data_IF_753868503991
#
_entry.id   IF_753868503991
#
_cell.length_a   1.000
_cell.length_b   1.000
_cell.length_c   1.000
_cell.angle_alpha   90.00
_cell.angle_beta   90.00
_cell.angle_gamma   90.00
#
_symmetry.space_group_name_H-M   'P 1'
#
loop_
_entity.id
_entity.type
_entity.pdbx_description
1 polymer ?
#
# COMPACT_ATOMS: atom_id res chain seq x y z
N UNK A 1 -4.57 18.42 15.69
CA UNK A 1 -5.51 18.12 14.46
C UNK A 1 -4.88 18.06 13.16
N UNK A 2 -4.96 17.07 12.46
CA UNK A 2 -4.09 16.64 11.07
C UNK A 2 -5.27 17.21 9.70
N UNK A 3 -4.14 18.20 9.10
CA UNK A 3 -4.69 19.19 8.10
C UNK A 3 -4.17 19.02 6.62
N UNK A 4 -5.12 18.11 5.36
CA UNK A 4 -4.37 17.46 4.77
C UNK A 4 -5.14 18.67 3.28
N UNK A 5 -4.05 18.81 2.73
CA UNK A 5 -4.27 19.88 1.56
C UNK A 5 -4.75 19.11 0.24
N UNK A 6 -4.74 17.42 0.52
CA UNK A 6 -5.11 16.37 -1.06
C UNK A 6 -4.70 14.95 -0.68
N UNK A 7 -5.33 14.38 -1.48
CA UNK A 7 -4.68 12.87 -1.27
C UNK A 7 -3.82 12.76 -1.76
N UNK A 8 -2.93 11.83 -0.56
CA UNK A 8 -1.38 11.18 -1.08
C UNK A 8 -1.79 9.72 -1.84
N UNK A 9 -0.89 9.69 -2.88
CA UNK A 9 -0.65 8.72 -4.33
C UNK A 9 0.54 7.88 -4.26
N UNK A 10 0.82 7.38 -4.62
CA UNK A 10 1.95 6.37 -4.99
C UNK A 10 1.16 5.27 -6.17
N UNK A 11 1.96 5.04 -7.12
CA UNK A 11 2.21 4.23 -8.14
C UNK A 11 3.08 3.37 -8.67
N UNK A 12 3.14 2.28 -8.20
CA UNK A 12 4.36 0.75 -8.51
C UNK A 12 3.53 -0.54 -8.95
N UNK A 13 4.76 -0.37 -10.24
CA UNK A 13 4.98 -2.01 -11.05
C UNK A 13 4.83 -3.30 -9.73
N UNK A 14 3.60 -4.36 -9.86
CA UNK A 14 3.90 -5.16 -8.92
C UNK A 14 4.45 -6.31 -9.77
N UNK A 15 5.39 -6.92 -9.13
CA UNK A 15 6.44 -8.21 -9.76
C UNK A 15 5.56 -9.39 -10.04
N UNK A 16 4.72 -10.65 -10.99
CA UNK A 16 4.64 -11.75 -10.48
C UNK A 16 5.72 -12.39 -9.90
N UNK A 17 5.16 -12.97 -8.70
CA UNK A 17 5.50 -13.72 -8.15
C UNK A 17 4.89 -15.45 -7.40
N UNK A 18 5.49 -16.42 -7.25
CA UNK A 18 4.65 -17.75 -6.42
C UNK A 18 5.05 -17.66 -4.77
N UNK A 19 6.19 -16.83 -4.79
CA UNK A 19 6.60 -16.62 -3.15
C UNK A 19 5.22 -15.98 -2.29
N UNK A 20 5.52 -16.20 -1.45
CA UNK A 20 5.18 -14.92 0.05
C UNK A 20 5.96 -13.63 -0.45
N UNK A 21 4.88 -12.74 -0.54
CA UNK A 21 5.14 -11.34 -0.44
C UNK A 21 4.59 -10.47 0.62
N UNK A 22 5.94 -9.84 1.12
CA UNK A 22 5.28 -8.90 2.31
C UNK A 22 5.90 -7.55 2.25
N UNK A 23 4.86 -6.82 2.61
CA UNK A 23 5.24 -4.59 2.39
C UNK A 23 5.11 -4.17 3.79
N UNK A 24 5.25 -3.53 4.42
CA UNK A 24 5.01 -2.77 5.24
C UNK A 24 4.55 -1.30 4.99
N UNK A 25 3.18 -0.67 5.54
CA UNK A 25 2.66 0.12 5.00
C UNK A 25 2.22 1.27 6.41
N UNK A 26 2.58 2.32 6.38
CA UNK A 26 2.71 2.87 7.84
C UNK A 26 2.66 2.33 9.07
N UNK A 27 3.38 1.63 8.96
CA UNK A 27 3.90 0.84 10.26
C UNK A 27 3.10 -0.75 10.35
N UNK A 28 2.33 -1.13 8.95
CA UNK A 28 1.18 -2.22 9.37
C UNK A 28 1.53 -3.48 7.84
N UNK A 29 2.39 -4.23 8.64
CA UNK A 29 2.47 -5.96 7.67
C UNK A 29 1.30 -6.29 7.10
N UNK A 30 1.60 -6.32 5.66
CA UNK A 30 0.90 -6.63 4.89
C UNK A 30 1.21 -8.11 4.51
N UNK A 31 0.87 -9.25 4.23
CA UNK A 31 1.73 -10.40 3.36
C UNK A 31 0.72 -11.15 2.94
N UNK A 32 0.71 -11.36 1.35
CA UNK A 32 0.01 -12.79 0.85
C UNK A 32 1.06 -13.89 0.10
N UNK A 33 0.44 -14.91 -0.20
CA UNK A 33 1.06 -15.68 -1.34
C UNK A 33 0.03 -16.06 -2.33
N UNK A 34 0.68 -15.84 -3.39
CA UNK A 34 -0.39 -16.45 -4.42
C UNK A 34 0.17 -16.91 -6.22
N UNK A 35 0.15 -18.07 -5.95
CA UNK A 35 0.72 -18.51 -7.29
C UNK A 35 -0.29 -18.08 -8.63
N UNK A 36 -0.16 -17.27 -9.17
CA UNK A 36 -0.41 -17.29 -10.33
C UNK A 36 -1.11 -18.75 -11.45
N UNK A 37 -0.38 -19.14 -11.47
CA UNK A 37 -0.58 -20.54 -12.37
C UNK A 37 -1.42 -21.40 -11.90
N UNK A 38 -1.27 -21.18 -10.18
CA UNK A 38 -2.33 -22.61 -9.63
C UNK A 38 -3.78 -21.47 -9.18
N UNK A 39 -4.09 -20.14 -8.41
CA UNK A 39 -4.72 -19.72 -8.29
C UNK A 39 -5.44 -18.92 -9.33
N UNK A 40 -5.26 -18.62 -10.92
CA UNK A 40 -5.99 -18.15 -11.88
C UNK A 40 -6.14 -16.28 -11.18
N UNK A 41 -5.27 -16.16 -10.10
CA UNK A 41 -5.37 -14.56 -9.80
C UNK A 41 -3.88 -13.88 -10.19
N UNK A 42 -4.15 -12.93 -10.77
CA UNK A 42 -2.85 -11.87 -10.82
C UNK A 42 -1.62 -11.70 -9.49
N UNK A 43 -0.87 -11.55 -9.38
CA UNK A 43 0.04 -10.82 -8.31
C UNK A 43 -0.47 -9.74 -8.34
N UNK A 44 -0.88 -8.80 -9.08
CA UNK A 44 -1.67 -7.41 -9.43
C UNK A 44 -3.14 -7.62 -8.27
N UNK A 45 -4.24 -8.56 -8.70
CA UNK A 45 -5.32 -8.22 -7.94
C UNK A 45 -5.04 -8.97 -6.49
N UNK A 46 -3.96 -9.70 -6.29
CA UNK A 46 -3.54 -10.02 -5.24
C UNK A 46 -3.56 -9.36 -3.75
N UNK A 47 -2.75 -8.50 -4.58
CA UNK A 47 -1.56 -7.27 -3.72
C UNK A 47 -2.46 -6.39 -3.59
N UNK A 48 -3.65 -5.84 -4.02
CA UNK A 48 -4.48 -4.88 -4.17
C UNK A 48 -5.74 -5.30 -3.38
N UNK A 49 -6.04 -6.83 -3.03
CA UNK A 49 -6.80 -7.34 -2.02
C UNK A 49 -5.99 -7.08 -0.78
N UNK A 50 -4.88 -7.51 -0.62
CA UNK A 50 -4.00 -7.46 0.73
C UNK A 50 -4.05 -6.26 1.25
N UNK A 51 -3.57 -5.43 0.47
CA UNK A 51 -3.34 -3.89 0.97
C UNK A 51 -5.05 -3.15 1.45
N UNK A 52 -5.87 -3.57 0.81
CA UNK A 52 -7.25 -2.97 0.92
C UNK A 52 -8.38 -3.52 2.75
N UNK A 53 -7.41 -5.15 2.38
CA UNK A 53 -8.08 -5.59 3.67
C UNK A 53 -7.49 -4.85 5.09
N UNK A 54 -6.26 -4.12 4.64
CA UNK A 54 -5.57 -3.39 6.01
C UNK A 54 -6.44 -2.03 6.06
N UNK A 55 -7.07 -1.51 5.18
CA UNK A 55 -7.30 -0.05 5.11
C UNK A 55 -7.74 0.74 6.05
N UNK A 56 -8.46 0.27 7.18
CA UNK A 56 -9.24 0.57 8.40
C UNK A 56 -7.84 0.51 9.29
N UNK A 57 -6.64 0.68 8.92
CA UNK A 57 -5.13 0.15 9.57
C UNK A 57 -4.50 0.91 9.62
N UNK A 58 -4.50 1.58 7.81
CA UNK A 58 -3.43 2.38 7.26
C UNK A 58 -3.96 3.40 6.10
N UNK A 59 -5.75 3.74 6.26
CA UNK A 59 -6.25 4.57 5.51
C UNK A 59 -5.89 4.80 3.79
N UNK A 60 -5.17 3.21 3.45
CA UNK A 60 -4.53 3.08 2.45
C UNK A 60 -6.04 2.14 1.61
N UNK A 61 -6.01 3.10 0.59
CA UNK A 61 -6.77 2.09 -0.86
C UNK A 61 -5.75 2.08 -1.87
N UNK A 62 -5.44 0.40 -2.52
CA UNK A 62 -5.07 0.49 -3.58
C UNK A 62 -6.29 -0.02 -4.50
N UNK A 63 -5.80 0.43 -5.90
CA UNK A 63 -6.68 0.37 -7.39
C UNK A 63 -5.84 0.06 -8.31
N UNK A 64 -6.08 -1.07 -9.09
CA UNK A 64 -5.46 -1.76 -10.49
C UNK A 64 -5.42 0.09 -11.22
N UNK A 65 -3.84 0.13 -11.89
CA UNK A 65 -4.20 1.32 -12.82
C UNK A 65 -3.22 0.44 -14.16
N UNK A 66 -4.34 0.07 -14.76
CA UNK A 66 -3.24 -0.27 -16.21
C UNK A 66 -2.24 -1.94 -15.30
N UNK A 67 -1.39 -2.04 -16.07
CA UNK A 67 -0.35 -3.01 -14.84
C UNK A 67 0.58 -2.73 -13.35
N UNK A 68 -0.08 -1.44 -13.33
CA UNK A 68 0.23 -1.46 -11.78
C UNK A 68 -0.81 -0.82 -10.67
N UNK A 69 -0.34 -1.14 -9.67
CA UNK A 69 -0.74 -0.79 -8.74
C UNK A 69 -0.81 0.77 -8.09
N UNK A 70 -1.71 1.57 -8.14
CA UNK A 70 -2.07 3.03 -7.62
C UNK A 70 -2.48 3.21 -6.24
N UNK A 71 -1.55 3.16 -4.95
CA UNK A 71 -2.24 3.72 -3.46
C UNK A 71 -2.41 5.09 -3.53
N UNK A 72 -3.53 5.20 -2.95
CA UNK A 72 -4.31 6.57 -2.56
C UNK A 72 -4.66 6.38 -1.09
N UNK A 73 -4.38 8.05 -0.06
CA UNK A 73 -4.92 8.17 0.92
C UNK A 73 -5.77 9.65 1.26
N UNK A 74 -6.88 9.48 0.88
CA UNK A 74 -7.26 10.80 1.30
C UNK A 74 -7.26 11.95 2.64
N UNK A 75 -6.82 10.83 3.69
CA UNK A 75 -6.27 11.34 4.96
C UNK A 75 -7.55 11.91 5.92
N UNK A 76 -8.86 11.47 5.09
CA UNK A 76 -9.75 11.61 5.93
C UNK A 76 -9.93 10.72 7.43
N UNK A 77 -9.58 9.41 7.68
CA UNK A 77 -9.80 8.92 8.39
C UNK A 77 -9.54 9.26 9.75
N UNK A 78 -10.21 9.52 10.58
CA UNK A 78 -9.74 10.28 12.38
C UNK A 78 -8.60 8.95 12.68
N UNK A 79 -7.67 9.59 13.40
CA UNK A 79 -6.64 8.61 14.02
C UNK A 79 -5.42 9.31 14.00
N UNK A 80 -4.49 8.16 14.18
CA UNK A 80 -2.98 9.16 14.30
C UNK A 80 -2.08 8.81 12.94
N UNK A 81 -1.03 8.91 13.26
CA UNK A 81 -0.10 9.33 11.38
C UNK A 81 -0.44 7.85 10.84
N UNK A 82 -0.10 6.57 11.59
CA UNK A 82 -0.50 5.25 10.50
C UNK A 82 -2.15 5.49 9.47
N UNK A 83 -3.00 6.39 9.71
CA UNK A 83 -3.98 6.46 8.65
C UNK A 83 -3.74 7.80 8.30
N UNK A 84 -2.50 8.28 7.35
CA UNK A 84 -1.93 9.73 7.35
C UNK A 84 -1.36 9.12 6.21
N UNK A 85 -0.99 10.18 4.62
CA UNK A 85 -0.05 9.98 4.11
C UNK A 85 -0.17 8.43 3.37
N UNK A 86 1.50 8.19 2.91
CA UNK A 86 1.77 6.59 2.13
C UNK A 86 3.04 6.72 2.94
N UNK A 87 3.51 5.66 3.38
CA UNK A 87 4.66 5.63 3.59
C UNK A 87 5.09 4.04 3.87
N UNK A 88 6.29 3.27 3.07
CA UNK A 88 6.58 2.41 3.13
C UNK A 88 7.90 2.13 4.32
N UNK A 89 7.35 1.63 5.06
CA UNK A 89 8.27 1.56 6.54
C UNK A 89 9.18 -0.01 6.67
N UNK A 90 9.10 -0.42 6.05
CA UNK A 90 9.79 -1.71 5.59
C UNK A 90 9.77 -2.13 3.78
N UNK A 91 10.99 -1.90 3.15
CA UNK A 91 10.99 -2.75 1.86
C UNK A 91 10.41 -4.32 1.45
N UNK A 92 9.28 -3.88 0.45
CA UNK A 92 8.77 -4.94 -0.19
C UNK A 92 9.50 -6.36 -0.55
N UNK A 93 9.09 -7.17 -0.49
CA UNK A 93 9.38 -8.36 -1.19
C UNK A 93 8.19 -9.43 -1.75
N UNK A 94 8.85 -10.34 -2.77
CA UNK A 94 8.20 -11.07 -4.20
C UNK A 94 7.52 -10.07 -4.72
N UNK A 95 6.28 -10.25 -4.54
CA UNK A 95 5.67 -9.32 -5.70
C UNK A 95 4.97 -7.84 -5.67
N UNK A 96 5.80 -7.28 -4.10
CA UNK A 96 5.85 -5.96 -3.92
C UNK A 96 7.79 -5.69 -3.77
N UNK A 97 8.60 -6.49 -4.31
CA UNK A 97 10.03 -5.80 -4.41
C UNK A 97 10.05 -4.21 -4.75
N UNK A 98 8.91 -3.53 -5.55
CA UNK A 98 9.55 -1.93 -6.41
C UNK A 98 9.14 -1.15 -5.05
N UNK A 99 8.28 -1.88 -3.79
CA UNK A 99 8.33 -0.72 -2.53
C UNK A 99 9.35 -0.70 -2.14
N UNK A 100 10.05 0.46 -1.82
CA UNK A 100 11.88 0.77 -1.06
C UNK A 100 11.14 0.78 0.37
N UNK A 101 12.33 0.74 1.08
CA UNK A 101 12.07 1.53 2.38
C UNK A 101 12.22 3.00 2.27
N UNK A 102 11.25 3.53 3.25
CA UNK A 102 11.37 4.96 3.22
C UNK A 102 10.53 5.37 1.65
N UNK A 103 9.82 5.12 0.81
CA UNK A 103 9.09 5.13 -0.35
C UNK A 103 8.24 6.42 0.24
N UNK A 104 7.79 7.65 0.19
CA UNK A 104 6.94 8.30 0.42
C UNK A 104 6.11 9.30 -0.14
N UNK A 105 4.70 9.58 -0.28
CA UNK A 105 4.13 10.17 -0.59
C UNK A 105 2.99 11.01 0.77
N UNK A 106 4.18 12.71 0.97
CA UNK A 106 3.25 13.02 3.01
C UNK A 106 2.19 14.55 2.07
N UNK A 107 1.27 14.45 2.45
CA UNK A 107 0.30 15.62 2.20
C UNK A 107 -0.63 16.05 3.49
N UNK A 108 -0.64 15.30 4.29
CA UNK A 108 -1.20 15.29 5.68
C UNK A 108 -0.10 15.60 6.95
N UNK A 109 -0.51 16.36 7.51
CA UNK A 109 0.39 17.54 8.74
C UNK A 109 -0.34 17.70 9.98
N UNK A 110 0.30 17.43 11.10
CA UNK A 110 -0.06 17.55 12.24
C UNK A 110 0.04 19.00 12.83
N UNK A 111 -1.24 19.42 13.22
CA UNK A 111 -1.00 21.24 13.81
C UNK A 111 -0.78 20.84 14.95
N UNK A 112 0.07 21.22 15.67
CA UNK A 112 1.02 21.36 17.08
C UNK A 112 0.05 22.84 17.56
#
# INVERSE_FOLDING_TARGET
IWVSYKSAKMVKDILPSAENSTLELNGVKISFTNDSAVSRTSSLVAAKNAINAVKSQTGIEAYLDGKQLRLENTNELDGDEKLKNIVVTQAGTGAFANFLDGDKDVTAFKYS
#
